data_IF_621325977831
#
_entry.id   IF_621325977831
#
_cell.length_a   1.000
_cell.length_b   1.000
_cell.length_c   1.000
_cell.angle_alpha   90.00
_cell.angle_beta   90.00
_cell.angle_gamma   90.00
#
_symmetry.space_group_name_H-M   'P 1'
#
loop_
_entity.id
_entity.type
_entity.pdbx_description
1 polymer ?
#
# COMPACT_ATOMS: atom_id res chain seq x y z
N UNK A 1 -12.14 19.67 -17.52
CA UNK A 1 -11.75 19.04 -18.16
C UNK A 1 -11.13 17.50 -17.77
N UNK A 2 -11.54 17.04 -17.86
CA UNK A 2 -11.25 15.54 -16.93
C UNK A 2 -9.54 15.34 -17.51
N UNK A 3 -8.18 15.24 -17.01
CA UNK A 3 -7.17 14.92 -17.44
C UNK A 3 -7.50 13.95 -17.78
N UNK A 4 -6.91 13.55 -19.31
CA UNK A 4 -7.23 12.45 -19.82
C UNK A 4 -6.25 11.03 -19.95
N UNK A 5 -5.37 11.69 -19.32
CA UNK A 5 -3.84 10.81 -19.34
C UNK A 5 -4.61 10.26 -17.80
N UNK A 6 -4.96 11.01 -16.78
CA UNK A 6 -5.35 10.04 -15.57
C UNK A 6 -6.27 9.26 -15.51
N UNK A 7 -7.38 9.38 -16.59
CA UNK A 7 -8.43 8.03 -16.73
C UNK A 7 -7.77 7.21 -17.25
N UNK A 8 -7.15 7.51 -18.29
CA UNK A 8 -5.67 6.10 -18.45
C UNK A 8 -5.54 5.19 -17.31
N UNK A 9 -4.86 6.17 -16.54
CA UNK A 9 -4.13 5.75 -15.32
C UNK A 9 -5.20 4.65 -14.49
N UNK A 10 -5.90 5.48 -13.71
CA UNK A 10 -7.15 4.74 -12.61
C UNK A 10 -7.58 3.52 -13.95
N UNK A 11 -8.29 3.48 -14.87
CA UNK A 11 -8.78 2.40 -15.71
C UNK A 11 -7.49 1.59 -15.85
N UNK A 12 -6.67 1.79 -16.26
CA UNK A 12 -4.92 0.67 -16.38
C UNK A 12 -5.35 0.04 -15.10
N UNK A 13 -5.38 0.78 -14.00
CA UNK A 13 -5.40 0.12 -12.85
C UNK A 13 -6.00 -0.95 -12.47
N UNK A 14 -7.71 -0.37 -12.46
CA UNK A 14 -8.55 -1.23 -12.12
C UNK A 14 -8.58 -2.11 -13.34
N UNK A 15 -8.07 -2.66 -14.32
CA UNK A 15 -8.08 -4.02 -14.75
C UNK A 15 -6.68 -4.48 -14.38
N UNK A 16 -5.68 -3.57 -14.45
CA UNK A 16 -4.45 -4.77 -13.88
C UNK A 16 -5.14 -5.62 -12.45
N UNK A 17 -5.60 -4.46 -11.30
CA UNK A 17 -6.15 -5.15 -10.17
C UNK A 17 -7.46 -6.49 -10.08
N UNK A 18 -8.11 -6.29 -11.75
CA UNK A 18 -8.89 -7.44 -11.75
C UNK A 18 -8.54 -8.54 -12.69
N UNK A 19 -7.54 -8.36 -13.28
CA UNK A 19 -7.32 -9.10 -14.75
C UNK A 19 -5.75 -9.67 -14.53
N UNK A 20 -5.12 -9.11 -13.33
CA UNK A 20 -2.97 -9.01 -13.77
C UNK A 20 -2.76 -8.01 -15.08
N UNK A 21 -2.07 -7.38 -14.29
CA UNK A 21 -0.81 -6.28 -15.29
C UNK A 21 -0.43 -6.90 -16.58
N UNK A 22 -0.23 -8.41 -16.47
CA UNK A 22 0.32 -9.43 -17.38
C UNK A 22 -0.60 -9.60 -18.67
N UNK A 23 -1.56 -10.08 -18.40
CA UNK A 23 -2.94 -10.31 -18.93
C UNK A 23 -3.86 -8.66 -19.93
N UNK A 24 -3.32 -7.91 -19.17
CA UNK A 24 -4.16 -6.86 -20.03
C UNK A 24 -3.41 -6.32 -21.20
N UNK A 25 -4.20 -5.94 -22.09
CA UNK A 25 -3.60 -5.10 -23.17
C UNK A 25 -3.95 -3.72 -23.22
N UNK A 26 -2.80 -2.89 -23.74
CA UNK A 26 -3.31 -1.74 -24.34
C UNK A 26 -4.26 -1.31 -24.85
N UNK A 27 -4.87 -2.60 -25.71
CA UNK A 27 -6.58 -2.63 -26.74
C UNK A 27 -7.20 -2.60 -25.84
N UNK A 28 -7.37 -2.96 -24.48
CA UNK A 28 -8.14 -3.11 -24.01
C UNK A 28 -8.19 -2.06 -22.77
N UNK A 29 -7.35 -1.40 -22.49
CA UNK A 29 -7.34 -0.18 -21.87
C UNK A 29 -8.35 0.76 -22.78
N UNK A 30 -7.45 0.83 -24.12
CA UNK A 30 -8.49 1.72 -24.85
C UNK A 30 -9.79 1.25 -25.08
N UNK A 31 -10.41 0.00 -25.13
CA UNK A 31 -11.57 -0.39 -25.74
C UNK A 31 -12.12 0.23 -24.39
N UNK A 32 -11.97 -0.12 -22.99
CA UNK A 32 -12.79 0.31 -21.59
C UNK A 32 -13.03 2.03 -21.88
N UNK A 33 -12.62 2.74 -22.81
CA UNK A 33 -12.35 4.50 -22.26
C UNK A 33 -12.93 4.93 -23.71
N UNK A 34 -13.64 3.95 -24.68
CA UNK A 34 -13.95 4.12 -26.03
C UNK A 34 -12.90 5.24 -26.60
N UNK A 35 -11.42 4.90 -26.77
CA UNK A 35 -10.54 5.40 -27.55
C UNK A 35 -9.98 4.12 -28.71
N UNK A 36 -9.07 5.36 -28.86
CA UNK A 36 -8.57 4.13 -30.24
C UNK A 36 -7.13 3.64 -29.67
N UNK A 37 -5.96 2.78 -29.88
CA UNK A 37 -5.52 2.28 -29.38
C UNK A 37 -3.57 3.85 -29.75
N UNK A 38 -4.13 4.52 -30.92
CA UNK A 38 -3.07 5.26 -30.90
C UNK A 38 -3.69 7.03 -29.78
N UNK A 39 -4.75 6.45 -29.83
CA UNK A 39 -5.20 7.75 -29.26
C UNK A 39 -4.56 7.94 -27.47
N UNK A 40 -4.58 6.87 -26.71
CA UNK A 40 -4.01 6.03 -25.49
C UNK A 40 -2.05 6.63 -25.66
N UNK A 41 -1.80 5.76 -27.11
CA UNK A 41 -0.22 6.13 -27.16
C UNK A 41 0.22 7.78 -27.40
N UNK A 42 -1.00 8.93 -27.43
CA UNK A 42 -0.51 9.98 -27.55
C UNK A 42 -0.18 10.35 -25.79
N UNK A 43 -0.43 9.64 -24.98
CA UNK A 43 -0.47 10.17 -23.56
C UNK A 43 0.74 9.39 -22.88
N UNK A 44 0.49 8.03 -23.18
CA UNK A 44 1.64 7.37 -22.54
C UNK A 44 2.24 6.13 -23.87
N UNK A 45 3.47 5.76 -23.71
CA UNK A 45 4.61 5.16 -24.92
C UNK A 45 4.26 3.89 -24.56
N UNK A 46 3.82 3.15 -23.57
CA UNK A 46 3.47 1.81 -23.73
C UNK A 46 2.58 1.16 -22.26
N UNK A 47 2.21 -0.11 -22.24
CA UNK A 47 1.47 -0.25 -20.95
C UNK A 47 2.62 -0.35 -19.97
N UNK A 48 3.76 -0.53 -19.87
CA UNK A 48 4.72 -0.28 -19.16
C UNK A 48 4.91 1.21 -18.48
N UNK A 49 4.98 2.03 -19.52
CA UNK A 49 4.85 3.60 -19.11
C UNK A 49 3.62 3.90 -18.33
N UNK A 50 2.84 3.26 -17.94
CA UNK A 50 1.54 3.44 -17.55
C UNK A 50 1.48 2.66 -16.14
N UNK A 51 2.81 1.73 -16.16
CA UNK A 51 2.57 1.27 -14.85
C UNK A 51 3.80 1.75 -14.27
N UNK A 52 5.01 2.17 -14.78
CA UNK A 52 5.93 3.29 -13.92
C UNK A 52 5.35 4.52 -13.09
N UNK A 53 4.30 5.12 -14.30
CA UNK A 53 3.51 5.78 -13.28
C UNK A 53 2.35 5.59 -12.40
N UNK A 54 1.90 4.55 -12.24
CA UNK A 54 1.38 4.08 -11.18
C UNK A 54 2.09 4.01 -10.09
N UNK A 55 3.53 3.15 -10.03
CA UNK A 55 3.92 2.64 -9.33
C UNK A 55 4.82 4.22 -8.88
N UNK A 56 5.28 5.18 -9.45
CA UNK A 56 5.27 6.70 -8.69
C UNK A 56 4.38 7.35 -8.47
N UNK A 57 3.43 7.48 -8.28
CA UNK A 57 2.29 7.90 -8.01
C UNK A 57 1.72 7.33 -6.49
N UNK A 58 2.04 5.99 -6.56
CA UNK A 58 1.85 5.00 -5.13
C UNK A 58 3.24 5.74 -4.60
N UNK A 59 4.09 6.02 -5.17
CA UNK A 59 5.44 6.27 -4.21
C UNK A 59 5.03 7.51 -3.59
N UNK A 60 4.65 8.74 -4.07
CA UNK A 60 4.52 9.79 -3.80
C UNK A 60 3.25 9.93 -2.63
N UNK A 61 2.12 9.10 -2.93
CA UNK A 61 0.92 8.85 -2.11
C UNK A 61 1.44 8.29 -0.68
N UNK A 62 2.25 7.79 -1.13
CA UNK A 62 2.91 6.63 0.40
C UNK A 62 3.58 7.84 1.20
N UNK A 63 4.67 8.49 0.67
CA UNK A 63 5.55 9.13 1.39
C UNK A 63 4.61 11.04 1.45
N UNK A 64 3.33 11.38 1.18
CA UNK A 64 1.98 12.16 1.68
C UNK A 64 1.87 11.48 2.37
N UNK A 65 1.40 10.95 3.01
CA UNK A 65 0.68 10.00 3.94
C UNK A 65 1.60 9.68 5.15
N UNK A 66 2.87 9.31 4.86
CA UNK A 66 3.81 9.25 6.14
C UNK A 66 4.33 10.88 6.61
N UNK A 67 4.37 11.43 5.90
CA UNK A 67 5.02 13.33 6.25
C UNK A 67 3.55 13.80 7.22
N UNK A 68 2.14 13.57 6.81
CA UNK A 68 1.12 14.31 7.35
C UNK A 68 0.77 13.57 8.09
N UNK A 69 1.22 12.59 9.11
CA UNK A 69 1.88 11.95 10.56
C UNK A 69 3.22 12.40 11.08
N UNK A 70 3.95 12.79 10.48
CA UNK A 70 5.26 12.88 10.60
C UNK A 70 6.07 12.14 11.39
N UNK A 71 5.85 10.68 10.18
CA UNK A 71 6.40 9.44 10.10
C UNK A 71 7.78 9.79 9.17
N UNK A 72 8.96 8.54 9.57
CA UNK A 72 9.99 8.70 8.74
C UNK A 72 9.29 7.56 7.50
N UNK A 73 9.63 8.96 6.28
CA UNK A 73 9.68 8.71 4.81
C UNK A 73 10.64 7.73 4.64
N UNK A 74 11.53 8.06 5.00
CA UNK A 74 13.05 7.05 4.18
C UNK A 74 13.10 6.37 5.11
N UNK A 75 14.58 5.05 4.67
CA UNK A 75 14.86 4.03 5.67
C UNK A 75 15.59 4.26 6.72
N UNK A 76 15.38 3.76 7.96
CA UNK A 76 16.36 4.62 9.35
C UNK A 76 17.94 5.28 9.02
N UNK A 77 18.45 4.44 8.04
CA UNK A 77 19.92 4.89 7.72
C UNK A 77 20.13 6.27 7.10
N UNK A 78 18.81 6.46 6.17
CA UNK A 78 19.03 8.05 6.02
C UNK A 78 18.54 8.60 6.69
N UNK A 79 17.75 8.55 7.78
CA UNK A 79 16.87 9.93 8.73
C UNK A 79 16.88 9.12 9.85
N UNK A 80 17.63 9.22 10.82
CA UNK A 80 17.70 8.29 11.81
C UNK A 80 16.95 9.58 12.90
N UNK A 81 17.15 10.44 12.98
CA UNK A 81 16.32 11.78 13.57
C UNK A 81 14.86 11.59 14.01
N UNK A 82 14.17 11.36 12.57
CA UNK A 82 13.09 11.14 12.63
C UNK A 82 12.14 10.15 13.34
N UNK A 83 12.94 8.69 13.29
CA UNK A 83 12.69 7.76 13.90
C UNK A 83 12.21 7.87 15.31
N UNK A 84 13.59 8.40 15.93
CA UNK A 84 14.05 8.70 17.75
C UNK A 84 12.62 9.67 18.22
N UNK A 85 11.98 10.40 17.09
CA UNK A 85 10.74 11.50 17.71
C UNK A 85 9.17 10.68 17.82
N UNK A 86 9.22 9.85 16.86
CA UNK A 86 7.87 9.15 16.98
C UNK A 86 7.38 8.65 18.13
N UNK A 87 6.14 9.09 18.34
CA UNK A 87 5.41 7.87 19.73
C UNK A 87 4.72 7.08 19.59
N UNK A 88 5.05 6.03 20.24
CA UNK A 88 3.79 4.72 20.21
C UNK A 88 2.32 5.20 19.85
N UNK A 89 2.11 6.23 20.24
CA UNK A 89 0.39 7.18 20.25
C UNK A 89 0.19 7.07 18.62
N UNK A 90 1.01 7.90 18.56
CA UNK A 90 0.73 8.35 17.21
C UNK A 90 1.55 7.07 15.79
N UNK A 91 2.20 6.56 16.20
CA UNK A 91 2.52 4.89 15.35
C UNK A 91 0.71 4.47 15.00
N UNK A 92 0.31 4.08 16.24
CA UNK A 92 -1.32 3.25 16.21
C UNK A 92 -2.21 4.17 15.29
N UNK A 93 -2.08 5.63 15.61
CA UNK A 93 -3.13 6.70 14.09
C UNK A 93 -2.54 6.49 13.35
N UNK A 94 -1.24 6.35 13.02
CA UNK A 94 -0.88 6.33 11.36
C UNK A 94 -1.23 5.04 10.96
N UNK A 95 -0.83 3.89 11.54
CA UNK A 95 -1.47 2.37 11.38
C UNK A 95 -3.16 2.13 10.59
N UNK A 96 -3.54 2.90 11.62
CA UNK A 96 -5.06 2.85 11.34
C UNK A 96 -5.47 3.71 10.19
N UNK A 97 -5.01 4.95 10.31
CA UNK A 97 -5.19 6.06 9.18
C UNK A 97 -4.70 4.93 7.73
N UNK A 98 -3.44 4.16 7.94
CA UNK A 98 -2.74 3.38 6.46
C UNK A 98 -3.91 2.10 6.31
N UNK A 99 -4.66 1.65 7.63
CA UNK A 99 -5.36 0.49 7.30
C UNK A 99 -6.67 1.16 6.29
N UNK A 100 -6.86 2.39 6.22
CA UNK A 100 -8.24 2.65 5.77
C UNK A 100 -7.76 3.45 4.09
N UNK A 101 -6.50 3.61 4.10
CA UNK A 101 -5.74 4.06 2.96
C UNK A 101 -5.74 2.81 2.05
N UNK A 102 -5.14 1.96 2.30
CA UNK A 102 -4.99 0.42 1.51
C UNK A 102 -6.12 -0.36 1.51
N UNK A 103 -7.17 0.29 1.94
CA UNK A 103 -8.73 -0.53 2.12
C UNK A 103 -9.56 -0.05 1.46
N UNK A 104 -9.47 1.63 1.45
CA UNK A 104 -10.47 2.23 1.51
C UNK A 104 -10.12 3.04 -0.27
N UNK A 105 -9.52 3.26 -0.20
CA UNK A 105 -8.75 4.33 -1.26
C UNK A 105 -8.49 3.49 -2.43
N UNK A 106 -9.35 3.99 -3.84
CA UNK A 106 -9.59 3.38 -4.83
C UNK A 106 -7.72 3.32 -5.45
N UNK A 107 -6.97 4.04 -5.68
CA UNK A 107 -5.96 3.69 -6.42
C UNK A 107 -4.93 2.94 -5.49
N UNK A 108 -5.17 2.98 -3.84
CA UNK A 108 -4.14 2.14 -3.01
C UNK A 108 -4.40 0.70 -2.73
N UNK A 109 -5.69 0.56 -2.63
CA UNK A 109 -6.67 -0.36 -2.97
C UNK A 109 -6.57 -1.39 -4.01
N UNK A 110 -6.86 -0.60 -5.20
CA UNK A 110 -6.59 -1.43 -6.38
C UNK A 110 -4.85 -1.58 -6.99
N UNK A 111 -3.81 -0.74 -6.24
CA UNK A 111 -2.37 -1.20 -6.34
C UNK A 111 -2.11 -2.48 -5.29
N UNK A 112 -2.49 -2.25 -4.58
CA UNK A 112 -2.23 -3.71 -3.54
C UNK A 112 -2.97 -5.12 -4.01
N UNK A 113 -4.16 -4.92 -4.41
CA UNK A 113 -4.78 -6.07 -5.39
C UNK A 113 -3.91 -6.58 -6.80
N UNK A 114 -3.00 -5.52 -7.31
CA UNK A 114 -2.72 -5.84 -8.58
C UNK A 114 -1.34 -6.45 -7.89
N UNK A 115 -0.76 -5.96 -7.08
CA UNK A 115 0.59 -7.02 -6.97
C UNK A 115 0.22 -8.44 -5.47
N UNK A 116 -0.58 -8.15 -5.65
CA UNK A 116 -1.23 -9.72 -4.91
C UNK A 116 -1.41 -10.74 -6.29
N UNK A 117 -2.02 -9.83 -6.99
CA UNK A 117 -2.14 -11.36 -8.11
C UNK A 117 -0.77 -11.39 -9.10
N UNK A 118 0.05 -10.11 -9.13
CA UNK A 118 1.59 -10.33 -9.67
C UNK A 118 2.74 -10.87 -9.31
N UNK A 119 2.58 -10.85 -7.84
CA UNK A 119 3.61 -11.25 -6.88
C UNK A 119 4.55 -12.58 -7.59
N UNK A 120 3.70 -13.25 -8.44
CA UNK A 120 4.59 -15.07 -8.98
C UNK A 120 5.02 -14.63 -10.40
N UNK A 121 4.45 -13.69 -11.29
CA UNK A 121 4.63 -13.55 -12.41
C UNK A 121 6.27 -12.81 -12.93
N UNK A 122 7.09 -12.13 -12.07
CA UNK A 122 8.14 -11.84 -12.12
C UNK A 122 8.68 -11.86 -11.10
N UNK A 123 10.56 -11.86 -10.92
CA UNK A 123 11.28 -11.16 -10.05
C UNK A 123 11.21 -9.75 -9.37
N UNK A 124 10.49 -8.72 -10.31
CA UNK A 124 10.37 -7.36 -10.35
C UNK A 124 8.95 -7.61 -9.64
N UNK A 125 7.87 -7.42 -10.00
CA UNK A 125 7.19 -7.83 -9.28
C UNK A 125 6.78 -8.49 -7.88
N UNK A 126 7.23 -9.53 -7.67
CA UNK A 126 7.54 -10.36 -6.33
C UNK A 126 8.44 -8.89 -5.68
N UNK A 127 8.98 -8.59 -5.56
CA UNK A 127 10.28 -7.48 -5.07
C UNK A 127 9.07 -6.54 -4.92
N UNK A 128 8.36 -5.94 -5.38
CA UNK A 128 7.17 -4.46 -4.98
C UNK A 128 6.61 -5.47 -3.99
N UNK A 129 5.92 -6.40 -4.10
CA UNK A 129 4.73 -6.93 -3.81
C UNK A 129 5.34 -7.08 -2.06
N UNK A 130 7.03 -7.55 -1.82
CA UNK A 130 7.22 -7.90 -0.35
C UNK A 130 8.12 -6.41 -0.24
N UNK A 131 8.23 -4.84 -1.16
CA UNK A 131 8.71 -3.74 -0.86
C UNK A 131 7.64 -3.11 -0.05
N UNK A 132 6.35 -3.19 -0.89
CA UNK A 132 4.79 -2.44 -0.17
C UNK A 132 3.87 -3.61 0.77
N UNK A 133 4.46 -4.28 1.33
CA UNK A 133 2.85 -5.54 2.42
C UNK A 133 3.91 -6.36 2.36
N UNK A 134 4.76 -6.68 2.92
CA UNK A 134 5.53 -7.98 3.27
C UNK A 134 6.72 -7.63 3.86
N UNK A 135 8.22 -7.42 3.54
CA UNK A 135 9.14 -7.14 4.74
C UNK A 135 9.37 -5.71 4.53
N UNK A 136 9.37 -4.76 3.48
CA UNK A 136 9.63 -3.20 3.46
C UNK A 136 8.50 -3.39 5.06
N UNK A 137 7.40 -3.19 5.29
CA UNK A 137 6.69 -2.36 6.26
C UNK A 137 6.97 -3.10 7.51
N UNK A 138 7.03 -4.56 7.20
CA UNK A 138 7.70 -5.31 8.75
C UNK A 138 8.62 -4.92 9.18
N UNK A 139 9.85 -4.60 8.33
CA UNK A 139 11.00 -4.05 8.50
C UNK A 139 10.76 -2.96 9.24
N UNK A 140 9.89 -1.59 8.48
CA UNK A 140 9.63 -0.64 9.10
C UNK A 140 8.90 -0.61 10.48
N UNK A 141 8.30 -1.34 10.49
CA UNK A 141 7.52 -1.44 12.21
C UNK A 141 8.94 -1.80 13.30
N UNK A 142 9.45 -2.66 12.73
CA UNK A 142 10.56 -3.46 13.72
C UNK A 142 11.77 -2.03 13.98
N UNK A 143 12.08 -1.39 12.89
CA UNK A 143 12.83 -0.28 13.37
C UNK A 143 12.18 0.96 14.26
N UNK A 144 11.36 1.09 13.69
CA UNK A 144 10.09 1.91 14.55
C UNK A 144 10.21 1.66 16.55
N UNK A 145 10.32 0.22 16.25
CA UNK A 145 9.83 -0.31 17.84
C UNK A 145 11.15 -0.49 18.85
N UNK A 146 12.17 -0.59 17.57
CA UNK A 146 13.46 -0.64 18.43
C UNK A 146 14.29 0.49 18.90
N UNK A 147 13.26 1.68 18.25
CA UNK A 147 14.04 3.31 18.75
C UNK A 147 13.22 3.11 19.62
N UNK A 148 11.91 2.60 19.81
CA UNK A 148 10.85 3.32 20.78
C UNK A 148 11.02 2.29 21.98
N UNK A 149 12.18 1.74 22.22
CA UNK A 149 12.72 0.65 23.23
C UNK A 149 11.72 -0.18 24.01
N UNK A 150 10.91 -0.68 22.73
CA UNK A 150 9.72 -1.63 22.73
C UNK A 150 10.38 -2.77 23.47
N UNK A 151 9.86 -3.96 24.56
CA UNK A 151 10.34 -4.86 24.29
C UNK A 151 10.05 -6.01 23.60
N UNK A 152 10.90 -6.80 23.30
CA UNK A 152 10.49 -8.17 22.29
C UNK A 152 10.38 -7.30 20.64
N UNK A 153 11.43 -6.14 20.00
CA UNK A 153 10.61 -5.37 19.32
C UNK A 153 10.53 -6.49 17.97
N UNK A 154 11.43 -7.69 17.50
CA UNK A 154 11.27 -8.37 16.19
C UNK A 154 10.23 -9.02 16.89
N UNK A 155 9.42 -9.52 17.50
CA UNK A 155 8.41 -10.48 17.63
C UNK A 155 7.48 -9.36 17.64
N UNK A 156 7.17 -8.51 18.99
CA UNK A 156 6.13 -7.55 18.34
C UNK A 156 6.09 -6.54 17.41
N UNK A 157 6.92 -6.22 16.49
CA UNK A 157 6.49 -5.97 14.97
C UNK A 157 5.96 -6.85 14.37
N UNK A 158 6.27 -8.20 14.29
CA UNK A 158 5.74 -8.91 13.52
C UNK A 158 4.41 -9.50 14.27
N UNK A 159 4.45 -9.53 15.14
CA UNK A 159 2.45 -9.73 15.56
C UNK A 159 1.42 -8.36 15.16
N UNK A 160 2.06 -7.09 15.26
CA UNK A 160 1.30 -6.18 15.26
C UNK A 160 1.18 -5.73 13.41
N UNK A 161 2.52 -5.95 12.83
CA UNK A 161 2.13 -5.87 11.49
C UNK A 161 1.56 -7.42 10.55
N UNK A 162 1.44 -8.44 11.35
CA UNK A 162 0.62 -9.37 10.53
C UNK A 162 -1.11 -8.70 11.23
N UNK A 163 -1.25 -8.01 12.19
CA UNK A 163 -2.99 -7.60 12.47
C UNK A 163 -3.21 -7.21 11.11
N UNK A 164 -2.39 -5.45 10.88
CA UNK A 164 -2.53 -5.04 9.16
C UNK A 164 -2.61 -6.20 8.27
N UNK A 165 -1.70 -6.99 7.93
CA UNK A 165 -1.66 -7.89 6.88
C UNK A 165 -2.85 -8.70 6.59
N UNK A 166 -3.42 -9.49 7.61
CA UNK A 166 -4.51 -10.31 8.19
C UNK A 166 -5.94 -9.93 7.61
N UNK A 167 -6.06 -8.47 8.07
CA UNK A 167 -7.31 -7.67 8.32
C UNK A 167 -7.29 -7.26 6.66
N UNK A 168 -6.12 -6.56 5.78
CA UNK A 168 -6.05 -6.35 4.65
C UNK A 168 -6.87 -7.26 3.73
N UNK A 169 -6.24 -8.56 4.02
CA UNK A 169 -6.93 -10.04 3.42
C UNK A 169 -8.26 -10.38 3.50
N UNK A 170 -8.85 -9.84 5.31
CA UNK A 170 -9.96 -10.44 5.22
C UNK A 170 -11.39 -9.16 4.60
N UNK A 171 -10.77 -7.88 4.83
CA UNK A 171 -11.63 -6.62 4.26
C UNK A 171 -11.59 -7.02 2.40
N UNK A 172 -11.02 -7.45 1.89
CA UNK A 172 -11.55 -8.15 0.44
C UNK A 172 -12.88 -8.55 0.32
N UNK A 173 -12.84 -9.58 1.04
CA UNK A 173 -13.99 -10.72 1.32
C UNK A 173 -14.85 -10.60 1.96
N UNK A 174 -14.88 -9.62 2.28
CA UNK A 174 -15.65 -8.75 3.49
C UNK A 174 -17.40 -8.35 3.16
N UNK A 175 -18.15 -9.15 3.18
CA UNK A 175 -19.54 -9.12 2.84
C UNK A 175 -19.65 -7.07 3.88
N UNK A 176 -19.36 -7.32 5.43
CA UNK A 176 -19.46 -6.35 6.02
C UNK A 176 -18.05 -5.52 6.10
N UNK A 177 -17.69 -4.88 5.92
CA UNK A 177 -16.46 -4.08 5.71
C UNK A 177 -16.35 -3.28 7.01
N UNK A 178 -16.87 -2.87 7.40
CA UNK A 178 -17.52 -2.19 8.66
C UNK A 178 -16.94 -2.48 9.71
N UNK A 179 -17.38 -3.60 9.96
CA UNK A 179 -17.24 -4.68 10.97
C UNK A 179 -15.84 -5.67 11.06
N UNK A 180 -15.27 -5.62 10.00
CA UNK A 180 -13.66 -6.13 9.49
C UNK A 180 -12.43 -4.93 10.05
N UNK A 181 -13.48 -3.53 9.43
CA UNK A 181 -12.20 -2.72 10.22
C UNK A 181 -11.89 -2.28 12.13
N UNK A 182 -13.77 -2.56 12.23
CA UNK A 182 -13.65 -2.64 13.96
C UNK A 182 -12.67 -3.53 14.19
N UNK A 183 -13.02 -4.92 13.48
CA UNK A 183 -11.95 -6.06 14.52
C UNK A 183 -10.81 -5.61 14.29
N UNK A 184 -9.97 -5.40 13.05
CA UNK A 184 -8.62 -4.78 13.12
C UNK A 184 -8.36 -3.93 13.96
N UNK A 185 -9.25 -2.63 14.46
CA UNK A 185 -9.16 -2.06 15.33
C UNK A 185 -8.96 -2.44 16.87
N UNK A 186 -10.03 -2.99 17.21
CA UNK A 186 -10.13 -3.71 18.66
C UNK A 186 -8.78 -4.51 18.71
N UNK A 187 -7.96 -5.26 17.84
CA UNK A 187 -7.31 -5.95 17.86
C UNK A 187 -6.16 -5.90 17.60
N UNK A 188 -5.82 -4.20 17.29
CA UNK A 188 -4.27 -3.17 16.96
C UNK A 188 -4.22 -2.73 18.69
N UNK A 189 -5.40 -2.38 18.71
CA UNK A 189 -5.63 -1.56 20.80
C UNK A 189 -5.21 -2.91 21.22
N UNK A 190 -5.71 -4.10 21.30
CA UNK A 190 -5.13 -5.01 22.80
C UNK A 190 -3.72 -5.25 22.34
N UNK A 191 -3.32 -5.17 21.33
CA UNK A 191 -1.28 -5.21 21.10
C UNK A 191 -0.67 -4.44 21.80
N UNK A 192 -1.48 -3.49 21.64
CA UNK A 192 -0.78 -2.27 21.80
C UNK A 192 -1.13 -2.01 23.41
N UNK A 193 -2.02 -2.36 23.93
CA UNK A 193 -2.28 -2.41 25.56
C UNK A 193 -0.92 -3.76 26.05
N UNK A 194 -0.66 -4.72 25.46
CA UNK A 194 0.06 -5.73 25.56
C UNK A 194 1.49 -4.94 25.53
N UNK A 195 2.21 -4.03 24.71
CA UNK A 195 2.94 -3.61 24.90
C UNK A 195 3.69 -3.08 25.81
N UNK A 196 2.61 -1.86 26.38
CA UNK A 196 2.25 -1.09 27.49
C UNK A 196 2.66 -1.66 29.05
N UNK A 197 2.87 -3.04 29.02
CA UNK A 197 3.31 -4.43 29.92
C UNK A 197 4.74 -4.50 29.88
#
# INVERSE_FOLDING_TARGET
MGNRKEEILIVALHLFARDGYEAVSVSKIAGELDMTKGALYRHYKSKRDIFDCIVGRMEQQDGEQAAEYDMPEEEKEKMPEKYETVSLDDFVKYSKSMFEYWTEDDFASSFRKMLTIEQFRSEEMQKLYQQYLVSGPAEYVKDLFKNMEIKNPEETAVQFYANMFFYYSMYDGAADKAKVKCQFEQMLDKIVEEMKQ
#
